data_IF_623515759044
#
_entry.id   IF_623515759044
#
_cell.length_a   1.000
_cell.length_b   1.000
_cell.length_c   1.000
_cell.angle_alpha   90.00
_cell.angle_beta   90.00
_cell.angle_gamma   90.00
#
_symmetry.space_group_name_H-M   'P 1'
#
loop_
_entity.id
_entity.type
_entity.pdbx_description
1 polymer ?
#
# COMPACT_ATOMS: atom_id res chain seq x y z
N UNK A 1 -2.90 -43.76 -19.67
CA UNK A 1 -4.66 -42.72 -18.50
C UNK A 1 -3.37 -42.02 -17.37
N UNK A 2 -2.78 -42.98 -16.40
CA UNK A 2 -1.72 -41.99 -15.17
C UNK A 2 -1.28 -40.90 -15.85
N UNK A 3 -0.21 -40.63 -17.09
CA UNK A 3 0.14 -39.51 -17.40
C UNK A 3 -0.95 -38.57 -17.17
N UNK A 4 -1.72 -38.68 -17.99
CA UNK A 4 -3.19 -37.52 -17.90
C UNK A 4 -3.56 -37.21 -16.65
N UNK A 5 -3.85 -38.12 -15.68
CA UNK A 5 -4.78 -37.37 -14.19
C UNK A 5 -3.58 -36.75 -13.82
N UNK A 6 -2.17 -37.24 -14.05
CA UNK A 6 -0.87 -36.36 -12.98
C UNK A 6 -0.94 -34.57 -13.24
N UNK A 7 -0.71 -34.61 -14.95
CA UNK A 7 -0.91 -33.66 -15.77
C UNK A 7 -2.43 -32.67 -15.24
N UNK A 8 -3.17 -33.58 -15.57
CA UNK A 8 -4.50 -32.97 -14.86
C UNK A 8 -4.70 -32.17 -13.39
N UNK A 9 -4.12 -32.89 -12.09
CA UNK A 9 -3.73 -32.40 -11.66
C UNK A 9 -2.75 -31.34 -10.95
N UNK A 10 -1.53 -31.15 -11.62
CA UNK A 10 -0.65 -30.46 -11.72
C UNK A 10 -1.14 -29.05 -11.82
N UNK A 11 -2.08 -28.52 -13.11
CA UNK A 11 -2.74 -27.74 -13.90
C UNK A 11 -3.89 -27.20 -12.97
N UNK A 12 -4.50 -28.07 -11.97
CA UNK A 12 -5.30 -27.48 -11.02
C UNK A 12 -5.10 -27.11 -9.73
N UNK A 13 -3.69 -27.56 -9.14
CA UNK A 13 -2.88 -27.02 -8.22
C UNK A 13 -1.82 -25.78 -9.00
N UNK A 14 -1.26 -25.63 -9.70
CA UNK A 14 -1.21 -24.61 -10.32
C UNK A 14 -2.14 -23.07 -10.65
N UNK A 15 -3.63 -23.50 -11.44
CA UNK A 15 -4.45 -22.47 -10.96
C UNK A 15 -4.43 -22.41 -10.09
N UNK A 16 -5.04 -22.89 -8.68
CA UNK A 16 -5.30 -22.55 -7.86
C UNK A 16 -3.94 -21.42 -6.59
N UNK A 17 -2.90 -21.91 -6.79
CA UNK A 17 -1.77 -20.85 -6.47
C UNK A 17 -1.78 -19.44 -7.59
N UNK A 18 -2.15 -19.68 -8.73
CA UNK A 18 -2.57 -18.26 -9.26
C UNK A 18 -3.54 -17.40 -8.75
N UNK A 19 -4.50 -17.89 -8.51
CA UNK A 19 -5.58 -17.06 -7.90
C UNK A 19 -5.57 -16.48 -6.51
N UNK A 20 -4.65 -17.52 -5.52
CA UNK A 20 -4.07 -17.39 -4.45
C UNK A 20 -3.02 -16.49 -4.41
N UNK A 21 -2.49 -16.13 -4.99
CA UNK A 21 -1.49 -15.16 -5.10
C UNK A 21 -1.80 -13.95 -5.82
N UNK A 22 -3.36 -13.43 -7.04
CA UNK A 22 -3.17 -12.87 -7.16
C UNK A 22 -4.90 -11.87 -6.43
N UNK A 23 -4.97 -12.40 -5.53
CA UNK A 23 -5.93 -12.34 -4.25
C UNK A 23 -5.24 -11.61 -2.89
N UNK A 24 -3.83 -12.13 -3.22
CA UNK A 24 -2.88 -11.40 -1.86
C UNK A 24 -2.61 -10.17 -2.45
N UNK A 25 -2.11 -10.19 -3.71
CA UNK A 25 -1.86 -9.06 -4.57
C UNK A 25 -2.44 -7.97 -4.69
N UNK A 26 -3.89 -8.23 -4.85
CA UNK A 26 -5.23 -7.17 -4.98
C UNK A 26 -5.22 -6.76 -3.64
N UNK A 27 -5.47 -7.47 -2.43
CA UNK A 27 -5.35 -7.23 -1.39
C UNK A 27 -4.47 -5.73 -0.78
N UNK A 28 -3.18 -6.75 -1.26
CA UNK A 28 -2.12 -5.36 -1.07
C UNK A 28 -2.17 -4.45 -1.64
N UNK A 29 -3.01 -4.21 -2.90
CA UNK A 29 -2.93 -3.04 -3.49
C UNK A 29 -4.36 -2.13 -3.34
N UNK A 30 -5.25 -2.88 -2.68
CA UNK A 30 -5.96 -1.61 -1.61
C UNK A 30 -5.97 -1.17 -0.84
N UNK A 31 -5.21 -1.90 0.49
CA UNK A 31 -4.23 -1.62 1.57
C UNK A 31 -2.83 -0.27 0.93
N UNK A 32 -2.20 -0.64 0.66
CA UNK A 32 -1.71 0.73 -0.27
C UNK A 32 -2.31 1.94 -0.46
N UNK A 33 -3.91 1.48 -1.18
CA UNK A 33 -4.58 2.71 -2.10
C UNK A 33 -5.21 3.29 -0.42
N UNK A 34 -5.78 2.75 0.36
CA UNK A 34 -6.02 3.31 1.62
C UNK A 34 -5.41 3.66 2.90
N UNK A 35 -4.22 3.42 2.87
CA UNK A 35 -3.08 3.83 3.39
C UNK A 35 -2.75 5.45 2.69
N UNK A 36 -2.16 5.39 1.19
CA UNK A 36 -2.48 6.80 0.67
C UNK A 36 -3.50 7.77 1.07
N UNK A 37 -4.61 7.10 0.93
CA UNK A 37 -5.92 8.21 0.70
C UNK A 37 -5.65 8.48 2.59
N UNK A 38 -5.64 8.04 3.69
CA UNK A 38 -5.13 8.50 4.90
C UNK A 38 -4.08 9.75 5.15
N UNK A 39 -3.24 9.50 4.51
CA UNK A 39 -1.85 10.34 4.46
C UNK A 39 -2.48 11.58 3.71
N UNK A 40 -2.68 11.20 2.28
CA UNK A 40 -3.31 12.46 1.80
C UNK A 40 -4.18 13.15 2.43
N UNK A 41 -5.32 13.01 3.14
CA UNK A 41 -6.49 13.45 3.78
C UNK A 41 -5.48 14.38 5.27
N UNK A 42 -4.36 13.60 5.73
CA UNK A 42 -3.58 14.04 6.19
C UNK A 42 -2.83 14.95 6.34
N UNK A 43 -2.59 15.04 4.71
CA UNK A 43 -1.78 16.56 4.40
C UNK A 43 -2.61 17.64 4.05
N UNK A 44 -3.67 17.61 3.74
CA UNK A 44 -4.41 18.69 3.72
C UNK A 44 -4.76 18.94 4.94
N UNK A 45 -5.13 18.71 5.93
CA UNK A 45 -5.19 18.82 7.09
C UNK A 45 -4.01 19.51 7.64
N UNK A 46 -3.13 19.26 7.57
CA UNK A 46 -1.89 19.88 8.22
C UNK A 46 -1.17 20.84 7.77
N UNK A 47 -0.83 20.87 6.80
CA UNK A 47 -0.28 21.77 6.01
C UNK A 47 -0.79 22.57 4.49
N UNK A 48 -2.26 22.57 5.25
CA UNK A 48 -3.61 23.59 4.50
C UNK A 48 -2.41 23.31 3.29
N UNK A 49 -2.43 22.43 2.51
CA UNK A 49 -2.52 22.17 0.92
C UNK A 49 -3.79 22.55 0.51
N UNK A 50 -3.61 23.09 -1.32
CA UNK A 50 -4.71 23.23 -1.46
C UNK A 50 -4.16 22.85 -3.20
N UNK A 51 -3.02 22.25 -3.56
CA UNK A 51 -2.55 21.34 -4.66
C UNK A 51 -3.47 20.03 -4.38
N UNK A 52 -3.75 19.68 -5.80
CA UNK A 52 -3.77 18.12 -6.12
C UNK A 52 -2.72 17.29 -5.43
N UNK A 53 -3.17 16.01 -4.56
CA UNK A 53 -2.10 15.37 -3.94
C UNK A 53 -1.97 14.17 -5.07
N UNK A 54 -0.58 13.65 -5.65
CA UNK A 54 -0.36 12.05 -5.93
C UNK A 54 0.35 11.06 -5.35
N UNK A 55 -0.18 9.62 -5.56
CA UNK A 55 0.79 8.57 -4.81
C UNK A 55 2.45 8.78 -5.43
N UNK A 56 3.37 9.40 -4.62
CA UNK A 56 4.54 9.55 -4.61
C UNK A 56 5.22 8.05 -4.49
N UNK A 57 4.46 6.87 -3.87
CA UNK A 57 5.20 6.10 -3.08
C UNK A 57 4.54 5.38 -2.20
N UNK A 58 4.75 3.90 -2.19
CA UNK A 58 4.47 2.94 -0.86
C UNK A 58 5.80 2.05 -0.90
N UNK A 59 5.69 1.85 0.69
CA UNK A 59 6.32 0.72 1.22
C UNK A 59 6.34 0.11 2.23
N UNK A 60 5.61 -0.90 2.51
CA UNK A 60 5.04 -2.11 3.55
C UNK A 60 6.49 -2.42 4.27
N UNK A 61 6.76 -2.03 5.66
CA UNK A 61 7.22 -2.51 6.39
C UNK A 61 6.61 -3.40 7.66
N UNK A 62 7.57 -4.67 6.54
CA UNK A 62 6.55 -6.46 7.44
C UNK A 62 6.84 -6.05 9.06
N UNK A 63 7.99 -5.57 9.42
CA UNK A 63 8.44 -5.72 10.89
C UNK A 63 7.58 -4.73 12.29
N UNK A 64 6.73 -3.99 11.29
CA UNK A 64 5.93 -2.71 12.24
C UNK A 64 4.67 -3.44 11.99
N UNK A 65 4.24 -3.75 10.93
CA UNK A 65 3.09 -4.06 9.94
C UNK A 65 2.59 -2.60 9.55
N UNK A 66 3.95 -1.25 9.30
CA UNK A 66 3.44 0.14 8.42
C UNK A 66 3.38 0.37 7.36
N UNK A 67 2.68 1.00 6.21
CA UNK A 67 2.96 1.51 5.14
C UNK A 67 3.61 2.73 5.06
N UNK A 68 4.40 2.83 4.88
CA UNK A 68 5.45 4.16 4.51
C UNK A 68 4.87 4.86 3.06
N UNK A 69 4.13 5.77 3.37
CA UNK A 69 3.70 6.64 2.44
C UNK A 69 4.44 7.76 1.84
N UNK A 70 4.49 8.29 0.53
CA UNK A 70 5.35 9.36 0.21
C UNK A 70 3.74 9.76 -0.99
N UNK A 71 3.65 10.91 0.01
CA UNK A 71 2.24 11.66 -0.69
C UNK A 71 3.20 13.53 -1.22
N UNK A 72 2.82 13.51 -2.58
CA UNK A 72 3.25 14.68 -3.62
C UNK A 72 2.42 15.02 -4.48
N UNK A 73 2.85 16.65 -4.08
CA UNK A 73 2.00 17.61 -4.79
C UNK A 73 2.70 17.75 -6.24
N UNK A 74 1.58 19.00 -6.77
CA UNK A 74 2.08 19.11 -8.20
C UNK A 74 3.49 19.75 -8.26
N UNK A 75 4.05 20.65 -7.24
CA UNK A 75 5.30 21.54 -7.09
C UNK A 75 6.24 20.57 -7.07
N UNK A 76 6.04 18.91 -6.43
CA UNK A 76 7.04 17.83 -6.47
C UNK A 76 7.39 18.14 -4.89
N UNK A 77 6.76 18.81 -3.87
CA UNK A 77 7.04 19.15 -2.64
C UNK A 77 6.02 17.12 -2.13
N UNK A 78 7.18 16.97 -1.06
CA UNK A 78 7.11 15.19 -0.65
C UNK A 78 6.40 15.36 1.16
N UNK A 79 5.70 14.63 1.28
CA UNK A 79 5.31 14.65 2.77
C UNK A 79 5.13 13.21 2.66
N UNK A 80 5.70 12.37 3.89
CA UNK A 80 6.29 11.30 4.24
C UNK A 80 5.63 10.48 5.56
N UNK A 81 5.00 9.36 5.61
CA UNK A 81 3.96 9.34 6.68
C UNK A 81 3.77 7.73 6.96
N UNK A 82 3.90 7.26 7.77
CA UNK A 82 3.95 5.92 8.34
C UNK A 82 2.19 5.66 8.88
N UNK A 83 1.74 4.45 7.91
CA UNK A 83 0.27 4.43 8.38
C UNK A 83 0.08 3.13 8.91
N UNK A 84 -1.01 2.70 9.94
CA UNK A 84 -0.83 1.74 10.32
C UNK A 84 -2.55 1.43 10.02
N UNK A 85 -2.96 0.34 9.44
CA UNK A 85 -4.47 0.06 8.99
C UNK A 85 -4.73 -1.58 9.93
N UNK A 86 -6.23 -1.46 9.95
CA UNK A 86 -6.48 -2.89 10.56
C UNK A 86 -7.06 -3.68 9.31
N UNK A 87 -7.25 -5.14 9.41
CA UNK A 87 -7.57 -6.05 8.29
C UNK A 87 -8.30 -5.67 7.21
N UNK A 88 -9.39 -4.62 7.91
CA UNK A 88 -10.35 -3.99 7.57
C UNK A 88 -10.40 -2.67 6.89
N UNK A 89 -8.65 -2.74 6.33
CA UNK A 89 -8.21 -0.93 5.90
C UNK A 89 -8.85 0.13 6.24
N UNK A 90 -9.65 0.28 7.60
CA UNK A 90 -9.48 0.84 8.82
C UNK A 90 -8.36 1.94 9.46
N UNK A 91 -8.71 2.79 9.40
CA UNK A 91 -7.19 3.76 10.20
C UNK A 91 -6.92 3.24 11.15
N UNK A 92 -5.66 2.93 11.57
CA UNK A 92 -5.62 2.87 13.56
C UNK A 92 -4.51 3.80 14.11
N UNK A 93 -3.74 4.09 13.51
CA UNK A 93 -2.45 4.87 13.67
C UNK A 93 -1.88 5.86 11.80
N UNK A 94 -1.77 7.35 12.41
CA UNK A 94 -1.00 7.89 10.97
C UNK A 94 0.15 8.22 12.22
N UNK A 95 1.67 8.26 11.93
CA UNK A 95 2.60 8.84 12.22
C UNK A 95 3.14 10.31 10.62
N UNK A 96 3.15 11.57 11.31
CA UNK A 96 3.91 12.80 10.01
C UNK A 96 5.90 12.40 10.58
N UNK A 97 5.77 11.82 9.57
CA UNK A 97 7.58 11.87 9.59
C UNK A 97 8.16 13.07 8.28
N UNK A 98 7.71 13.90 7.79
CA UNK A 98 8.11 14.77 6.84
C UNK A 98 9.01 15.91 7.23
N UNK A 99 9.04 16.10 8.56
CA UNK A 99 9.99 17.14 9.12
C UNK A 99 11.89 16.29 9.32
N UNK A 100 11.49 15.08 9.59
CA UNK A 100 12.58 13.87 9.76
C UNK A 100 13.52 13.49 8.45
N UNK A 101 12.89 13.90 7.38
CA UNK A 101 13.43 13.65 6.27
C UNK A 101 13.95 15.45 5.42
N UNK A 102 15.64 15.67 5.73
CA UNK A 102 15.63 16.58 4.95
C UNK A 102 15.55 16.74 3.83
N UNK A 103 15.91 17.69 3.39
CA UNK A 103 15.23 18.24 1.78
C UNK A 103 16.64 17.99 1.19
N UNK A 104 16.72 17.21 0.54
CA UNK A 104 18.20 17.00 -0.18
C UNK A 104 18.69 17.48 -1.43
#
# INVERSE_FOLDING_TARGET
>A
MKKVLIFFLISLFTIGMLFGAFKLYSEHKENEMAAFHYAAVEVLKSYDESEPLFHGGTRYDFGQGRYMVIVKNQQGKKYYYEVLISDERALVEILDNTSYIPSS
#
